data_IF_945831805616
#
_entry.id   IF_945831805616
#
_cell.length_a   1.000
_cell.length_b   1.000
_cell.length_c   1.000
_cell.angle_alpha   90.00
_cell.angle_beta   90.00
_cell.angle_gamma   90.00
#
_symmetry.space_group_name_H-M   'P 1'
#
loop_
_entity.id
_entity.type
_entity.pdbx_description
1 polymer ?
#
# COMPACT_ATOMS: atom_id res chain seq x y z
N UNK A 1 46.02 -38.59 1.08
CA UNK A 1 45.69 -37.31 1.83
C UNK A 1 43.82 -37.25 1.14
N UNK A 2 44.07 -37.65 0.33
CA UNK A 2 42.42 -37.41 -0.06
C UNK A 2 41.09 -38.33 0.22
N UNK A 3 41.95 -39.49 0.69
CA UNK A 3 40.57 -40.38 1.26
C UNK A 3 40.00 -39.97 2.88
N UNK A 4 40.96 -39.56 3.55
CA UNK A 4 40.31 -38.74 4.93
C UNK A 4 39.83 -37.26 4.25
N UNK A 5 39.91 -36.83 3.59
CA UNK A 5 39.29 -35.22 3.38
C UNK A 5 37.94 -35.73 2.67
N UNK A 6 37.66 -36.77 1.60
CA UNK A 6 36.21 -37.15 1.48
C UNK A 6 35.10 -37.92 2.92
N UNK A 7 36.27 -38.20 3.39
CA UNK A 7 35.73 -38.86 4.70
C UNK A 7 35.26 -38.04 5.96
N UNK A 8 35.81 -36.83 5.87
CA UNK A 8 35.57 -35.64 6.41
C UNK A 8 34.14 -34.91 5.97
N UNK A 9 34.43 -34.44 4.55
CA UNK A 9 32.90 -34.28 3.99
C UNK A 9 31.96 -35.45 3.79
N UNK A 10 31.86 -37.08 4.36
CA UNK A 10 31.18 -37.81 4.80
C UNK A 10 30.87 -37.59 6.24
N UNK A 11 31.88 -37.23 7.01
CA UNK A 11 31.21 -37.07 8.36
C UNK A 11 30.71 -35.72 8.65
N UNK A 12 30.67 -34.75 7.75
CA UNK A 12 29.58 -33.69 7.89
C UNK A 12 28.40 -34.22 7.71
N UNK A 13 27.61 -34.31 9.05
CA UNK A 13 26.24 -34.51 9.42
C UNK A 13 25.59 -33.49 8.81
N UNK A 14 25.08 -33.86 7.65
CA UNK A 14 24.23 -32.96 7.04
C UNK A 14 23.13 -32.93 8.03
N UNK A 15 22.98 -32.39 9.01
CA UNK A 15 21.75 -32.10 10.06
C UNK A 15 21.06 -31.21 9.09
N UNK A 16 20.28 -31.99 8.00
CA UNK A 16 18.93 -31.50 7.80
C UNK A 16 18.10 -30.55 8.75
N UNK A 17 17.97 -29.25 9.12
CA UNK A 17 17.48 -28.46 9.52
C UNK A 17 15.97 -28.76 9.56
N UNK A 18 15.45 -29.13 10.35
CA UNK A 18 13.73 -28.97 10.81
C UNK A 18 13.33 -27.66 10.22
N UNK A 19 12.20 -28.21 8.91
CA UNK A 19 11.72 -26.41 8.77
C UNK A 19 9.99 -26.20 9.21
N UNK A 20 9.80 -25.29 9.97
CA UNK A 20 8.47 -24.81 10.60
C UNK A 20 8.38 -23.64 9.85
N UNK A 21 6.42 -23.64 9.39
CA UNK A 21 6.18 -22.61 8.37
C UNK A 21 5.27 -21.96 10.05
N UNK A 22 4.91 -20.64 9.58
CA UNK A 22 4.18 -19.68 10.43
C UNK A 22 3.78 -18.61 10.18
N UNK A 23 2.84 -18.19 10.05
CA UNK A 23 2.10 -17.18 9.40
C UNK A 23 2.35 -15.86 10.64
N UNK A 24 2.56 -14.52 10.58
CA UNK A 24 2.80 -13.41 11.29
C UNK A 24 1.41 -13.31 12.25
N UNK A 25 1.79 -13.13 13.54
CA UNK A 25 1.02 -12.99 14.50
C UNK A 25 -0.04 -14.45 15.07
N UNK A 26 0.53 -15.37 14.32
CA UNK A 26 0.42 -16.62 14.69
C UNK A 26 0.94 -17.47 16.02
N UNK A 27 0.81 -18.23 16.77
CA UNK A 27 1.29 -19.13 17.94
C UNK A 27 1.90 -20.66 16.79
N UNK A 28 3.42 -20.78 17.51
CA UNK A 28 4.27 -22.24 16.81
C UNK A 28 5.02 -22.11 18.28
N UNK A 29 5.31 -23.62 18.26
CA UNK A 29 5.74 -24.43 18.57
C UNK A 29 6.98 -25.04 18.51
N UNK A 30 8.10 -24.54 18.42
CA UNK A 30 9.54 -25.95 18.75
C UNK A 30 9.33 -26.83 19.11
N UNK A 31 9.33 -28.13 19.12
CA UNK A 31 9.05 -28.62 20.01
C UNK A 31 10.39 -29.75 20.29
N UNK A 32 10.54 -30.26 21.04
CA UNK A 32 12.17 -30.70 21.88
C UNK A 32 12.17 -31.82 21.78
N UNK A 33 11.15 -32.92 21.34
CA UNK A 33 11.16 -34.25 21.03
C UNK A 33 11.72 -35.11 21.32
N UNK A 34 12.35 -34.64 23.17
CA UNK A 34 13.47 -35.36 23.68
C UNK A 34 12.41 -35.44 25.29
N UNK A 35 12.64 -36.62 25.60
CA UNK A 35 12.19 -36.99 26.86
C UNK A 35 13.27 -36.24 27.86
N UNK A 36 13.30 -35.22 27.88
CA UNK A 36 13.53 -34.98 29.46
C UNK A 36 14.26 -35.26 30.64
N UNK A 37 15.28 -36.07 30.73
CA UNK A 37 15.72 -36.02 32.67
C UNK A 37 15.90 -35.49 33.71
N UNK A 38 16.26 -35.80 34.67
CA UNK A 38 16.09 -34.84 35.93
C UNK A 38 17.58 -34.39 35.60
N UNK A 39 17.70 -33.06 36.09
CA UNK A 39 18.74 -32.14 36.03
C UNK A 39 19.75 -31.90 34.48
N UNK A 40 19.05 -32.25 33.68
CA UNK A 40 19.07 -31.35 32.35
C UNK A 40 19.16 -30.13 32.17
N UNK A 41 20.19 -29.61 31.62
CA UNK A 41 20.17 -28.07 30.59
C UNK A 41 19.64 -28.34 29.27
N UNK A 42 18.50 -27.36 29.24
CA UNK A 42 17.75 -27.38 28.01
C UNK A 42 17.70 -25.97 27.10
N UNK A 43 18.80 -25.52 26.20
CA UNK A 43 19.57 -24.36 25.71
C UNK A 43 18.84 -24.27 24.53
N UNK A 44 18.26 -22.75 24.03
CA UNK A 44 17.95 -22.61 23.17
C UNK A 44 18.33 -22.03 22.73
N UNK A 45 19.01 -20.92 21.40
CA UNK A 45 19.73 -20.36 20.80
C UNK A 45 18.88 -19.64 19.30
N UNK A 46 19.35 -18.09 19.43
CA UNK A 46 18.89 -17.75 17.91
C UNK A 46 19.58 -16.16 18.26
N UNK A 47 20.64 -15.82 17.00
CA UNK A 47 20.87 -14.30 17.45
C UNK A 47 20.55 -13.21 18.56
N UNK A 48 19.16 -13.30 18.73
CA UNK A 48 18.77 -12.37 19.97
C UNK A 48 18.55 -13.07 21.15
N UNK A 49 18.31 -14.73 20.83
CA UNK A 49 17.53 -15.17 21.99
C UNK A 49 18.67 -15.96 22.51
N UNK A 50 18.43 -16.04 24.01
CA UNK A 50 18.91 -17.33 24.58
C UNK A 50 17.96 -17.75 25.77
N UNK A 51 17.70 -18.66 26.00
CA UNK A 51 16.87 -19.28 26.89
C UNK A 51 17.23 -20.44 27.37
N UNK A 52 17.32 -20.81 28.94
CA UNK A 52 17.98 -21.99 29.84
C UNK A 52 16.80 -22.08 30.77
N UNK A 53 16.31 -23.18 31.12
CA UNK A 53 16.02 -24.24 32.17
C UNK A 53 16.49 -23.81 33.28
N UNK A 54 18.33 -24.32 33.10
CA UNK A 54 19.06 -24.45 34.35
C UNK A 54 19.67 -22.58 35.19
N UNK A 55 19.54 -22.15 34.16
CA UNK A 55 19.59 -20.48 34.13
C UNK A 55 18.50 -19.61 34.86
N UNK A 56 17.34 -20.59 34.68
CA UNK A 56 15.88 -19.48 34.77
C UNK A 56 15.60 -18.63 33.72
N UNK A 57 16.04 -18.44 32.63
CA UNK A 57 16.07 -17.70 31.68
C UNK A 57 14.94 -17.98 31.00
N UNK A 58 13.63 -18.57 31.34
CA UNK A 58 12.69 -19.18 30.70
C UNK A 58 11.60 -18.28 29.46
N UNK A 59 12.29 -17.24 29.63
CA UNK A 59 11.41 -15.72 28.55
C UNK A 59 12.19 -15.37 27.72
N UNK A 60 11.80 -14.86 26.56
CA UNK A 60 12.45 -13.49 25.19
C UNK A 60 12.20 -12.43 25.89
N UNK A 61 13.69 -11.68 25.68
CA UNK A 61 13.46 -10.49 25.92
C UNK A 61 12.35 -9.77 25.57
N UNK A 62 11.36 -9.95 24.67
CA UNK A 62 10.59 -9.34 24.39
C UNK A 62 8.80 -9.75 24.83
N UNK A 63 8.96 -10.78 25.33
CA UNK A 63 8.16 -11.22 26.12
C UNK A 63 7.25 -12.36 25.22
N UNK A 64 7.51 -12.22 23.71
CA UNK A 64 6.19 -12.82 23.07
C UNK A 64 6.80 -14.64 22.80
N UNK A 65 7.91 -15.39 23.24
CA UNK A 65 8.44 -16.46 23.32
C UNK A 65 8.61 -16.97 24.90
N UNK A 66 8.68 -18.87 25.31
CA UNK A 66 8.21 -18.86 26.85
C UNK A 66 9.34 -20.33 26.14
N UNK A 67 10.28 -20.63 26.89
CA UNK A 67 10.79 -22.33 27.28
C UNK A 67 9.71 -23.21 28.18
N UNK A 68 9.47 -24.27 27.99
CA UNK A 68 8.50 -24.95 28.18
C UNK A 68 9.31 -25.65 29.08
N UNK A 69 7.99 -26.65 30.31
CA UNK A 69 9.04 -27.59 31.05
C UNK A 69 9.56 -28.75 30.31
N UNK A 70 8.75 -28.77 29.17
CA UNK A 70 8.83 -30.37 28.40
C UNK A 70 10.62 -29.86 27.69
N UNK A 71 11.08 -28.40 27.62
CA UNK A 71 12.37 -27.97 26.58
C UNK A 71 11.46 -27.15 25.50
N UNK A 72 10.23 -27.56 25.27
CA UNK A 72 10.28 -27.08 24.02
C UNK A 72 10.04 -25.16 24.29
N UNK A 73 9.98 -25.05 22.95
CA UNK A 73 10.17 -23.01 22.77
C UNK A 73 8.77 -22.73 21.76
N UNK A 74 8.04 -22.11 22.81
CA UNK A 74 6.80 -21.39 22.41
C UNK A 74 6.99 -19.73 22.39
N UNK A 75 6.38 -20.01 21.05
CA UNK A 75 6.32 -18.15 20.69
C UNK A 75 4.30 -18.26 20.70
N UNK A 76 4.11 -17.20 21.62
CA UNK A 76 2.50 -16.84 21.20
C UNK A 76 2.22 -15.88 20.22
N UNK A 77 3.16 -15.08 19.55
CA UNK A 77 2.83 -14.25 18.46
C UNK A 77 4.23 -13.97 17.79
N UNK A 78 4.58 -14.88 16.82
CA UNK A 78 5.66 -14.94 15.44
C UNK A 78 5.45 -13.50 14.68
N UNK A 79 6.45 -13.31 14.60
CA UNK A 79 6.87 -11.94 13.65
C UNK A 79 7.60 -12.41 12.19
N UNK A 80 7.68 -11.59 11.13
CA UNK A 80 8.92 -11.79 9.99
C UNK A 80 9.99 -11.67 10.49
N UNK A 81 10.58 -11.09 11.67
CA UNK A 81 11.68 -10.78 11.98
C UNK A 81 12.04 -12.21 13.06
N UNK A 82 11.36 -12.85 13.59
CA UNK A 82 11.83 -13.84 14.31
C UNK A 82 11.99 -15.40 13.17
N UNK A 83 11.61 -15.33 12.17
CA UNK A 83 12.54 -15.65 11.63
C UNK A 83 13.97 -16.46 10.86
N UNK A 84 14.56 -17.41 11.42
CA UNK A 84 15.70 -17.88 11.15
C UNK A 84 15.88 -19.12 11.52
N UNK A 85 17.85 -19.30 11.73
CA UNK A 85 18.15 -20.77 12.79
C UNK A 85 18.22 -20.58 14.03
N UNK A 86 17.29 -21.52 14.74
CA UNK A 86 17.01 -21.80 16.08
C UNK A 86 17.65 -23.13 16.58
N UNK A 87 18.52 -23.33 17.56
CA UNK A 87 18.97 -24.03 17.90
C UNK A 87 19.17 -24.82 19.26
N UNK A 88 18.62 -26.04 19.28
CA UNK A 88 17.88 -26.63 20.60
C UNK A 88 19.39 -27.57 20.98
N UNK A 89 19.74 -27.12 22.24
CA UNK A 89 20.93 -27.85 23.12
C UNK A 89 21.00 -28.45 24.63
N UNK A 90 21.09 -29.53 24.59
CA UNK A 90 20.30 -30.54 25.47
C UNK A 90 22.09 -30.96 26.25
N UNK A 91 22.19 -30.22 27.53
CA UNK A 91 23.50 -30.78 28.21
C UNK A 91 23.33 -31.66 29.54
N UNK A 92 23.87 -32.64 29.56
CA UNK A 92 23.79 -33.24 30.97
C UNK A 92 24.16 -32.21 32.49
N UNK A 93 24.22 -32.86 33.68
CA UNK A 93 24.71 -32.17 34.93
C UNK A 93 26.34 -31.71 34.70
N UNK A 94 26.89 -32.28 34.20
CA UNK A 94 28.94 -32.45 34.05
C UNK A 94 29.23 -31.49 32.80
N UNK A 95 27.90 -31.38 32.17
CA UNK A 95 28.07 -30.34 31.15
C UNK A 95 28.64 -30.92 29.75
N UNK A 96 28.47 -32.12 29.83
CA UNK A 96 28.64 -32.76 28.08
C UNK A 96 27.25 -32.84 27.53
N UNK A 97 27.29 -32.24 26.02
CA UNK A 97 26.17 -32.07 25.32
C UNK A 97 25.54 -33.51 24.68
N UNK A 98 24.68 -33.78 24.75
CA UNK A 98 24.32 -35.13 24.90
C UNK A 98 22.97 -34.81 23.57
N UNK A 99 22.69 -33.62 23.25
CA UNK A 99 21.66 -33.66 22.30
C UNK A 99 21.91 -32.18 21.27
N UNK A 100 22.25 -32.34 20.43
CA UNK A 100 21.61 -31.09 19.29
C UNK A 100 20.68 -30.73 18.24
N UNK A 101 19.85 -29.85 18.25
CA UNK A 101 18.84 -29.99 17.02
C UNK A 101 18.50 -28.88 16.03
N UNK A 102 18.84 -28.33 15.35
CA UNK A 102 18.78 -26.80 14.69
C UNK A 102 17.29 -27.15 13.66
N UNK A 103 16.67 -25.88 13.82
CA UNK A 103 15.31 -25.43 12.91
C UNK A 103 15.24 -24.90 12.26
N UNK A 104 15.06 -24.41 11.16
CA UNK A 104 14.34 -23.53 10.17
C UNK A 104 13.39 -22.50 10.63
N UNK A 105 13.09 -21.50 11.10
CA UNK A 105 11.66 -20.92 11.37
C UNK A 105 11.28 -20.08 10.19
N UNK A 106 10.31 -19.99 9.62
CA UNK A 106 9.54 -19.06 8.28
C UNK A 106 8.44 -18.65 8.39
N UNK A 107 8.65 -17.31 8.96
CA UNK A 107 7.48 -16.44 9.05
C UNK A 107 6.83 -16.08 7.89
N UNK A 108 5.88 -16.26 7.58
CA UNK A 108 5.43 -15.82 6.52
C UNK A 108 4.49 -14.67 6.95
N UNK A 109 4.67 -13.27 6.13
CA UNK A 109 4.06 -11.80 6.63
C UNK A 109 2.60 -12.12 5.74
N UNK A 110 1.50 -11.53 6.59
CA UNK A 110 0.45 -11.80 6.46
C UNK A 110 -0.12 -10.28 5.84
N UNK A 111 -0.05 -10.34 4.60
CA UNK A 111 -0.09 -9.14 3.27
C UNK A 111 -1.99 -8.65 3.19
N UNK A 112 -2.66 -9.69 3.89
CA UNK A 112 -4.08 -9.50 3.53
C UNK A 112 -4.75 -9.11 3.65
N UNK A 113 -4.39 -7.77 4.64
CA UNK A 113 -5.32 -7.00 5.21
C UNK A 113 -4.75 -5.72 3.93
N UNK A 114 -3.50 -5.35 4.43
CA UNK A 114 -3.35 -4.05 3.53
C UNK A 114 -3.25 -4.83 2.03
N UNK A 115 -2.87 -5.61 1.52
CA UNK A 115 -3.60 -5.52 0.42
C UNK A 115 -5.15 -5.86 -0.39
N UNK A 116 -5.94 -5.93 0.66
CA UNK A 116 -7.30 -6.18 0.15
C UNK A 116 -7.98 -4.19 -0.04
N UNK A 117 -7.15 -3.64 0.95
CA UNK A 117 -7.47 -2.46 1.15
C UNK A 117 -7.05 -1.47 -0.24
N UNK A 118 -6.03 -1.77 -0.47
CA UNK A 118 -5.40 -1.31 -1.56
C UNK A 118 -5.79 -1.47 -2.79
N UNK A 119 -5.98 -3.15 -3.08
CA UNK A 119 -6.96 -3.18 -4.55
C UNK A 119 -8.30 -2.70 -4.30
N UNK A 120 -9.20 -2.36 -3.24
CA UNK A 120 -10.29 -2.38 -2.70
C UNK A 120 -10.04 -0.55 -3.43
N UNK A 121 -9.36 0.32 -2.89
CA UNK A 121 -8.97 1.41 -3.05
C UNK A 121 -9.27 1.65 -4.98
N UNK A 122 -7.73 0.93 -5.57
CA UNK A 122 -7.67 0.85 -6.93
C UNK A 122 -8.78 0.77 -7.79
N UNK A 123 -10.04 -0.21 -7.54
CA UNK A 123 -11.29 -0.73 -8.31
C UNK A 123 -12.42 0.86 -8.25
N UNK A 124 -12.38 1.18 -6.62
CA UNK A 124 -12.92 2.35 -6.72
C UNK A 124 -12.81 3.10 -7.09
N UNK A 125 -11.16 4.04 -7.82
CA UNK A 125 -10.52 5.31 -8.49
C UNK A 125 -11.11 4.46 -9.87
N UNK A 126 -10.85 3.72 -10.61
CA UNK A 126 -10.93 3.44 -11.49
C UNK A 126 -12.70 3.19 -12.12
N UNK A 127 -13.69 2.58 -11.18
CA UNK A 127 -14.72 3.42 -11.40
C UNK A 127 -14.98 4.59 -11.69
N UNK A 128 -14.95 5.84 -10.34
CA UNK A 128 -14.88 7.09 -10.67
C UNK A 128 -14.39 7.46 -12.22
N UNK A 129 -13.05 6.82 -12.35
CA UNK A 129 -12.38 7.45 -13.66
C UNK A 129 -13.24 7.56 -14.49
N UNK A 130 -13.95 5.83 -15.19
CA UNK A 130 -15.11 5.70 -15.92
C UNK A 130 -16.05 6.37 -15.73
N UNK A 131 -16.64 6.39 -14.67
CA UNK A 131 -17.95 7.59 -14.42
C UNK A 131 -17.57 8.94 -15.12
N UNK A 132 -16.56 9.17 -14.67
CA UNK A 132 -16.23 10.88 -15.38
C UNK A 132 -16.00 10.87 -16.60
N UNK A 133 -15.27 10.15 -17.39
CA UNK A 133 -15.32 9.85 -18.74
C UNK A 133 -16.46 9.54 -19.31
N UNK A 134 -17.63 8.83 -18.66
CA UNK A 134 -19.04 8.95 -19.66
C UNK A 134 -20.08 10.34 -19.20
N UNK A 135 -19.81 11.01 -18.08
CA UNK A 135 -19.69 12.06 -17.68
C UNK A 135 -19.77 13.37 -19.19
N UNK A 136 -17.70 12.90 -19.06
CA UNK A 136 -17.57 14.28 -20.46
C UNK A 136 -18.24 13.59 -21.83
N UNK A 137 -18.51 12.62 -21.80
CA UNK A 137 -18.96 12.23 -23.31
C UNK A 137 -20.67 12.61 -23.25
N UNK A 138 -21.00 12.41 -22.05
CA UNK A 138 -22.08 12.91 -22.36
C UNK A 138 -22.41 14.51 -22.20
N UNK A 139 -21.47 15.27 -21.49
CA UNK A 139 -21.51 16.83 -22.09
C UNK A 139 -21.37 17.39 -23.23
N UNK A 140 -20.08 16.44 -24.22
CA UNK A 140 -19.99 16.84 -25.34
C UNK A 140 -20.80 15.70 -25.95
N UNK A 141 -21.06 15.07 -26.25
CA UNK A 141 -22.65 14.35 -27.32
C UNK A 141 -23.88 15.11 -26.69
N UNK A 142 -23.93 16.03 -25.27
CA UNK A 142 -24.91 17.16 -25.29
C UNK A 142 -24.80 18.20 -26.28
N UNK A 143 -23.79 18.64 -26.20
CA UNK A 143 -23.20 20.24 -26.92
C UNK A 143 -23.15 19.74 -28.32
N UNK A 144 -22.71 18.98 -28.76
CA UNK A 144 -22.71 18.77 -30.10
C UNK A 144 -24.61 18.40 -30.64
N UNK A 145 -25.39 18.03 -29.98
CA UNK A 145 -26.80 18.28 -30.19
C UNK A 145 -27.41 19.09 -29.83
N UNK A 146 -27.00 20.30 -29.19
CA UNK A 146 -27.26 21.27 -29.75
C UNK A 146 -26.35 22.41 -30.33
N UNK A 147 -25.89 22.10 -30.98
CA UNK A 147 -25.13 23.07 -32.09
C UNK A 147 -25.88 22.55 -33.51
N UNK A 148 -26.41 21.15 -33.74
CA UNK A 148 -26.78 20.67 -34.55
C UNK A 148 -28.27 20.96 -35.10
N UNK A 149 -29.17 21.16 -33.28
CA UNK A 149 -29.79 21.81 -33.77
C UNK A 149 -30.32 23.36 -34.20
N UNK A 150 -29.13 24.52 -33.01
CA UNK A 150 -29.38 25.61 -33.92
C UNK A 150 -28.63 25.89 -35.24
N UNK A 151 -27.64 25.07 -35.82
CA UNK A 151 -27.58 25.22 -37.43
C UNK A 151 -28.84 24.63 -38.12
N UNK A 152 -29.92 23.89 -37.91
CA UNK A 152 -31.18 23.39 -38.37
C UNK A 152 -31.98 24.72 -38.28
N UNK A 153 -32.00 25.64 -37.52
CA UNK A 153 -32.54 26.88 -37.58
C UNK A 153 -32.21 28.06 -38.14
N UNK A 154 -31.07 28.03 -38.47
CA UNK A 154 -30.27 28.99 -39.24
C UNK A 154 -30.51 28.47 -40.84
N UNK A 155 -30.65 27.44 -41.05
CA UNK A 155 -30.98 27.02 -42.48
C UNK A 155 -32.04 26.52 -42.86
N UNK A 156 -33.02 27.17 -42.11
CA UNK A 156 -34.67 27.37 -41.67
C UNK A 156 -34.54 28.81 -42.38
N UNK A 157 -33.92 29.56 -41.72
CA UNK A 157 -34.27 30.93 -41.82
C UNK A 157 -33.92 31.52 -43.41
N UNK A 158 -33.13 30.98 -43.81
CA UNK A 158 -32.24 31.33 -45.23
C UNK A 158 -33.38 30.81 -46.85
N UNK A 159 -34.12 30.36 -46.61
CA UNK A 159 -35.33 29.26 -47.06
C UNK A 159 -36.54 30.26 -47.31
N UNK A 160 -36.68 31.50 -46.97
CA UNK A 160 -38.12 32.57 -47.24
C UNK A 160 -38.16 33.25 -47.69
N UNK A 161 -37.10 33.95 -49.08
CA UNK A 161 -37.33 34.51 -49.92
C UNK A 161 -36.79 34.65 -50.95
N UNK A 162 -37.18 33.83 -51.89
CA UNK A 162 -37.14 33.87 -53.14
C UNK A 162 -38.30 33.28 -54.28
N UNK A 163 -39.11 34.77 -54.02
CA UNK A 163 -40.12 34.34 -55.35
C UNK A 163 -41.19 35.58 -55.27
N UNK A 164 -40.79 36.93 -55.71
CA UNK A 164 -41.30 38.24 -56.06
C UNK A 164 -40.64 39.30 -57.10
N UNK A 165 -41.13 38.69 -58.49
CA UNK A 165 -40.72 38.88 -59.37
C UNK A 165 -40.99 40.67 -59.93
N UNK A 166 -40.15 41.36 -60.36
CA UNK A 166 -40.16 42.77 -61.56
C UNK A 166 -40.92 43.71 -60.73
N UNK A 167 -40.54 45.22 -60.09
CA UNK A 167 -40.90 45.89 -60.66
C UNK A 167 -40.14 47.26 -60.55
N UNK A 168 -39.16 48.05 -61.67
CA UNK A 168 -38.42 49.09 -60.86
C UNK A 168 -39.17 49.91 -60.42
N UNK A 169 -38.38 50.84 -59.62
CA UNK A 169 -38.58 52.13 -59.34
C UNK A 169 -37.53 52.89 -58.58
N UNK A 170 -36.99 53.95 -58.84
CA UNK A 170 -35.39 53.91 -58.02
C UNK A 170 -36.53 55.18 -57.20
N UNK A 171 -36.00 54.88 -56.01
CA UNK A 171 -36.27 55.52 -54.82
C UNK A 171 -34.91 56.13 -53.95
N UNK A 172 -34.23 57.46 -53.70
CA UNK A 172 -33.26 57.51 -52.97
C UNK A 172 -33.58 57.82 -51.57
N UNK A 173 -32.95 56.36 -50.44
CA UNK A 173 -33.19 56.65 -49.46
C UNK A 173 -31.81 57.30 -48.97
N UNK A 174 -31.54 58.68 -48.78
CA UNK A 174 -31.18 59.42 -47.65
C UNK A 174 -30.75 59.04 -46.32
N UNK A 175 -29.05 58.92 -46.45
CA UNK A 175 -28.10 58.58 -45.53
C UNK A 175 -28.74 59.66 -44.15
N UNK A 176 -29.25 59.35 -43.15
CA UNK A 176 -28.50 60.10 -41.41
C UNK A 176 -27.41 59.29 -40.85
N UNK A 177 -26.46 60.10 -40.78
CA UNK A 177 -25.32 59.57 -40.23
C UNK A 177 -25.94 59.78 -38.58
N UNK A 178 -25.91 59.49 -37.59
CA UNK A 178 -26.13 59.09 -36.76
C UNK A 178 -24.73 59.21 -35.03
N UNK A 179 -24.02 60.17 -35.58
CA UNK A 179 -22.49 60.23 -34.71
C UNK A 179 -22.72 61.25 -33.60
N UNK A 180 -23.26 60.80 -32.07
CA UNK A 180 -22.61 62.26 -30.78
C UNK A 180 -21.51 61.31 -30.89
N UNK A 181 -20.97 62.45 -30.90
CA UNK A 181 -18.90 62.39 -30.29
C UNK A 181 -19.41 63.37 -28.91
N UNK A 182 -18.49 62.90 -28.12
CA UNK A 182 -17.65 63.66 -26.68
C UNK A 182 -18.64 62.87 -25.42
N UNK A 183 -18.36 62.64 -24.31
CA UNK A 183 -17.14 63.07 -23.89
C UNK A 183 -16.55 62.20 -22.75
N UNK A 184 -15.12 61.29 -22.83
CA UNK A 184 -14.25 60.43 -21.78
C UNK A 184 -14.33 60.80 -20.07
N UNK A 185 -14.29 59.96 -19.73
CA UNK A 185 -14.52 59.64 -18.37
C UNK A 185 -13.51 59.05 -18.26
N UNK A 186 -11.74 59.33 -17.66
CA UNK A 186 -11.84 59.21 -16.32
C UNK A 186 -9.80 59.36 -16.21
N UNK A 187 -9.63 59.71 -14.73
CA UNK A 187 -9.03 59.21 -13.98
C UNK A 187 -8.67 59.21 -12.42
N UNK A 188 -8.50 58.57 -11.56
CA UNK A 188 -8.47 58.12 -10.33
C UNK A 188 -6.93 58.04 -10.20
N UNK A 189 -6.61 58.41 -8.82
CA UNK A 189 -5.76 58.05 -8.20
C UNK A 189 -6.39 58.22 -6.44
N UNK A 190 -6.00 57.21 -5.54
CA UNK A 190 -6.45 56.80 -4.31
C UNK A 190 -5.78 57.33 -3.20
N UNK A 191 -6.75 57.55 -2.33
CA UNK A 191 -6.10 57.63 -0.42
C UNK A 191 -6.94 56.69 0.46
N UNK A 192 -6.25 55.60 0.60
CA UNK A 192 -5.89 54.94 1.73
C UNK A 192 -6.21 55.73 2.95
N UNK A 193 -6.78 54.96 3.91
CA UNK A 193 -6.87 54.61 5.45
C UNK A 193 -6.28 54.31 5.91
N UNK A 194 -5.66 55.20 6.99
CA UNK A 194 -4.81 54.93 8.15
C UNK A 194 -4.57 56.12 8.52
N UNK A 195 -4.38 56.13 9.70
CA UNK A 195 -3.71 57.54 11.04
C UNK A 195 -4.80 56.99 12.16
N UNK A 196 -4.38 56.02 13.17
CA UNK A 196 -4.72 56.46 14.70
C UNK A 196 -3.93 57.33 15.31
N UNK A 197 -5.10 58.22 16.07
CA UNK A 197 -4.58 58.87 17.29
C UNK A 197 -5.67 58.78 18.54
N UNK A 198 -5.03 58.57 19.22
CA UNK A 198 -5.52 58.92 21.06
C UNK A 198 -6.76 59.83 21.39
N UNK A 199 -7.73 59.17 22.11
CA UNK A 199 -7.58 59.70 23.40
C UNK A 199 -9.21 59.24 24.53
#
# INVERSE_FOLDING_TARGET
MSVLFWVWILMMESHASEVIRAHSGGAVLLTSDHQLQLKQDVRWTHPDLLVSLKNNVTACSHGRCQLLHDGSLRFSRVQPGDSGNYSLQVYEEDGTRVLRRDFLLLVEADLSSRSVLVTVLILLFLLLLLLFIIIILFVLNRKERIRRSGLLEDNLYVEMHSHRGNKREEDECHYVSCNPAVSVETPIPAQSSEENVDM
#
